data_IF_324295851494
#
_entry.id   IF_324295851494
#
_cell.length_a   1.000
_cell.length_b   1.000
_cell.length_c   1.000
_cell.angle_alpha   90.00
_cell.angle_beta   90.00
_cell.angle_gamma   90.00
#
_symmetry.space_group_name_H-M   'P 1'
#
loop_
_entity.id
_entity.type
_entity.pdbx_description
1 polymer ?
#
# COMPACT_ATOMS: atom_id res chain seq x y z
N UNK A 1 -16.43 22.12 1.38
CA UNK A 1 -16.95 21.59 2.76
C UNK A 1 -16.07 20.66 2.25
N UNK A 2 -15.27 20.03 3.44
CA UNK A 2 -13.91 19.68 3.68
C UNK A 2 -14.73 18.13 3.58
N UNK A 3 -14.02 17.51 3.07
CA UNK A 3 -14.37 15.95 2.67
C UNK A 3 -14.38 15.56 4.35
N UNK A 4 -14.68 14.57 4.63
CA UNK A 4 -14.80 14.32 6.39
C UNK A 4 -13.88 12.51 5.72
N UNK A 5 -13.90 12.83 4.65
CA UNK A 5 -12.67 11.30 4.52
C UNK A 5 -11.62 11.58 5.26
N UNK A 6 -11.16 10.15 6.12
CA UNK A 6 -10.22 10.19 6.78
C UNK A 6 -9.37 9.23 6.24
N UNK A 7 -8.11 9.33 6.62
CA UNK A 7 -6.81 8.34 6.06
C UNK A 7 -6.31 7.98 7.15
N UNK A 8 -5.70 6.53 7.51
CA UNK A 8 -4.96 6.36 8.76
C UNK A 8 -3.91 5.41 7.90
N UNK A 9 -2.95 5.08 8.74
CA UNK A 9 -1.93 4.12 8.65
C UNK A 9 -1.43 3.34 9.76
N UNK A 10 -2.02 2.14 9.71
CA UNK A 10 -1.62 1.29 11.03
C UNK A 10 -0.49 0.17 11.03
N UNK A 11 0.71 1.05 11.54
CA UNK A 11 1.73 0.19 11.32
C UNK A 11 2.09 -1.09 12.51
N UNK A 12 2.23 -2.13 12.20
CA UNK A 12 2.61 -3.48 12.92
C UNK A 12 4.15 -3.71 12.85
N UNK A 13 4.93 -3.82 13.61
CA UNK A 13 6.01 -4.59 13.50
C UNK A 13 5.87 -5.71 14.36
N UNK A 14 6.47 -7.09 13.17
CA UNK A 14 6.34 -8.41 13.53
C UNK A 14 7.30 -8.75 13.84
N UNK A 15 8.05 -9.40 15.41
CA UNK A 15 9.51 -9.59 15.72
C UNK A 15 9.57 -10.92 14.54
N UNK A 16 10.54 -10.83 14.08
CA UNK A 16 11.35 -11.42 13.21
C UNK A 16 10.73 -11.42 11.77
N UNK A 17 9.61 -10.68 11.59
CA UNK A 17 8.73 -10.71 10.56
C UNK A 17 8.97 -9.51 9.55
N UNK A 18 7.75 -9.42 8.60
CA UNK A 18 8.12 -7.52 8.13
C UNK A 18 7.10 -7.08 8.65
N UNK A 19 7.44 -5.90 8.67
CA UNK A 19 6.52 -4.38 8.77
C UNK A 19 5.17 -4.79 7.99
N UNK A 20 3.90 -4.16 8.71
CA UNK A 20 2.89 -4.28 7.83
C UNK A 20 2.03 -2.73 8.34
N UNK A 21 1.93 -2.64 7.13
CA UNK A 21 0.91 -1.19 7.36
C UNK A 21 -0.13 -1.50 6.79
N UNK A 22 -1.20 -1.13 7.23
CA UNK A 22 -2.66 -1.14 7.21
C UNK A 22 -2.77 0.16 6.83
N UNK A 23 -4.16 0.26 5.58
CA UNK A 23 -4.33 1.21 5.33
C UNK A 23 -5.24 1.32 5.28
N UNK A 24 -6.38 2.82 6.01
CA UNK A 24 -7.72 2.46 5.99
C UNK A 24 -8.19 4.01 6.05
N UNK A 25 -9.20 3.64 5.20
CA UNK A 25 -10.25 5.17 5.24
C UNK A 25 -9.82 5.29 3.46
N UNK A 26 -9.54 6.37 2.79
CA UNK A 26 -9.61 7.40 1.57
C UNK A 26 -7.93 7.47 1.30
N UNK A 27 -7.20 6.75 0.19
CA UNK A 27 -6.23 7.85 -0.11
C UNK A 27 -6.52 8.36 -1.64
N UNK A 28 -6.94 9.63 -1.62
CA UNK A 28 -6.57 10.41 -2.68
C UNK A 28 -5.68 11.38 -2.73
N UNK A 29 -5.86 12.40 -2.90
CA UNK A 29 -4.73 13.68 -3.38
C UNK A 29 -4.25 14.42 -1.79
N UNK A 30 -5.11 14.34 -1.40
CA UNK A 30 -4.87 15.21 -0.01
C UNK A 30 -3.81 14.35 1.25
N UNK A 31 -4.34 12.51 0.88
CA UNK A 31 -3.60 11.56 1.77
C UNK A 31 -2.19 11.04 1.66
N UNK A 32 -2.05 10.88 0.30
CA UNK A 32 -0.87 10.57 -0.73
C UNK A 32 -0.01 10.99 0.28
N UNK A 33 -0.09 12.08 -0.43
CA UNK A 33 1.82 12.87 0.43
C UNK A 33 1.95 12.39 1.67
N UNK A 34 0.63 11.96 2.67
CA UNK A 34 1.73 11.39 4.19
C UNK A 34 2.00 10.17 3.72
N UNK A 35 1.19 9.50 3.08
CA UNK A 35 1.62 7.93 2.91
C UNK A 35 3.35 8.07 1.95
N UNK A 36 3.29 8.85 1.19
CA UNK A 36 4.54 8.86 0.10
C UNK A 36 5.83 9.17 1.30
N UNK A 37 5.87 10.30 2.34
CA UNK A 37 6.27 10.20 3.22
C UNK A 37 6.48 8.71 4.14
N UNK A 38 5.72 8.12 4.87
CA UNK A 38 6.09 6.92 5.60
C UNK A 38 7.04 6.01 4.61
N UNK A 39 6.35 5.70 3.77
CA UNK A 39 7.30 4.75 2.77
C UNK A 39 8.61 5.05 2.83
N UNK A 40 8.76 6.41 2.20
CA UNK A 40 10.22 6.71 1.90
C UNK A 40 10.77 6.97 3.22
N UNK A 41 10.53 7.17 4.24
CA UNK A 41 11.42 6.82 6.06
C UNK A 41 11.28 5.59 6.03
N UNK A 42 10.92 4.59 4.85
CA UNK A 42 11.42 3.06 5.28
C UNK A 42 12.75 2.63 4.42
N UNK A 43 12.69 3.55 3.41
CA UNK A 43 13.63 3.15 2.66
C UNK A 43 15.21 3.07 2.88
N UNK A 44 15.94 3.91 3.75
CA UNK A 44 16.97 3.82 4.32
C UNK A 44 17.52 2.15 4.91
N UNK A 45 16.46 1.36 5.74
CA UNK A 45 16.58 0.72 6.35
C UNK A 45 15.66 -0.50 5.54
N UNK A 46 14.95 -0.10 4.56
CA UNK A 46 14.46 -1.18 3.60
C UNK A 46 14.08 -2.62 4.29
N UNK A 47 13.22 -2.73 5.92
CA UNK A 47 13.00 -3.60 6.47
C UNK A 47 11.40 -4.32 5.45
N UNK A 48 11.89 -5.81 5.36
CA UNK A 48 10.49 -6.56 4.61
C UNK A 48 9.26 -5.55 5.02
N UNK A 49 8.38 -5.46 4.09
CA UNK A 49 7.19 -4.42 4.17
C UNK A 49 6.07 -5.09 3.13
N UNK A 50 4.59 -5.21 4.28
CA UNK A 50 3.53 -5.93 3.75
C UNK A 50 2.56 -4.61 3.40
N UNK A 51 1.81 -3.25 2.61
CA UNK A 51 1.28 -2.80 2.26
C UNK A 51 -0.07 -3.21 2.44
N UNK A 52 -0.76 -3.68 3.30
CA UNK A 52 -2.10 -4.02 3.40
C UNK A 52 -3.29 -2.74 2.91
N UNK A 53 -3.98 -3.16 1.88
CA UNK A 53 -5.17 -2.41 1.23
C UNK A 53 -6.91 -2.96 1.76
N UNK A 54 -6.97 -4.08 2.55
CA UNK A 54 -7.85 -4.68 2.70
C UNK A 54 -8.96 -3.69 3.52
N UNK A 55 -8.54 -2.73 4.13
CA UNK A 55 -9.51 -1.66 5.17
C UNK A 55 -9.59 -0.29 4.30
N UNK A 56 -8.99 -0.18 2.79
CA UNK A 56 -9.23 0.65 2.14
C UNK A 56 -9.93 0.93 1.37
N UNK A 57 -11.33 2.19 1.85
CA UNK A 57 -12.69 2.02 1.18
C UNK A 57 -12.61 2.88 -0.37
N UNK A 58 -11.25 3.33 -0.48
CA UNK A 58 -11.13 4.24 -2.00
C UNK A 58 -9.45 4.46 -2.16
N UNK A 59 -9.35 4.95 -3.49
CA UNK A 59 -8.45 5.30 -3.64
C UNK A 59 -8.37 5.50 -5.24
N UNK A 60 -7.73 6.74 -5.24
CA UNK A 60 -7.72 7.42 -6.53
C UNK A 60 -6.67 7.83 -7.26
N UNK A 61 -6.13 7.99 -8.05
CA UNK A 61 -4.88 8.11 -9.51
C UNK A 61 -3.54 8.34 -8.44
N UNK A 62 -3.80 9.57 -7.17
CA UNK A 62 -3.07 9.67 -6.72
C UNK A 62 -2.40 8.93 -5.54
N UNK A 63 -3.09 8.30 -5.00
CA UNK A 63 -3.16 6.93 -4.14
C UNK A 63 -2.15 5.69 -4.82
N UNK A 64 -2.72 5.64 -6.04
CA UNK A 64 -1.62 4.83 -6.90
C UNK A 64 -0.77 5.24 -7.33
N UNK A 65 -0.61 5.95 -7.70
CA UNK A 65 0.85 6.65 -8.32
C UNK A 65 1.81 6.38 -6.84
N UNK A 66 1.63 6.66 -5.81
CA UNK A 66 2.36 6.50 -4.75
C UNK A 66 2.93 5.20 -4.66
N UNK A 67 1.82 4.34 -4.74
CA UNK A 67 2.20 2.62 -4.62
C UNK A 67 2.89 2.30 -5.62
N UNK A 68 3.06 2.44 -7.13
CA UNK A 68 3.23 2.36 -8.58
C UNK A 68 4.81 3.26 -7.87
N UNK A 69 5.59 3.98 -7.28
CA UNK A 69 6.86 4.69 -7.19
C UNK A 69 7.38 3.82 -5.89
N UNK A 70 6.43 3.50 -4.77
CA UNK A 70 6.75 2.41 -3.86
C UNK A 70 7.58 1.20 -4.71
N UNK A 71 6.56 0.56 -5.49
CA UNK A 71 7.08 -0.44 -6.24
C UNK A 71 8.65 -0.62 -7.21
N UNK A 72 8.42 0.82 -7.50
CA UNK A 72 9.76 1.39 -8.30
C UNK A 72 10.72 1.38 -7.42
N UNK A 73 10.92 2.00 -6.53
CA UNK A 73 11.86 2.40 -5.63
C UNK A 73 12.73 0.95 -4.84
N UNK A 74 11.18 0.34 -4.67
CA UNK A 74 11.49 -1.14 -4.22
C UNK A 74 12.51 -2.41 -4.76
N UNK A 75 11.69 -2.25 -6.47
CA UNK A 75 13.00 -2.79 -7.25
C UNK A 75 14.42 -2.17 -7.43
N UNK A 76 14.42 -1.30 -7.55
CA UNK A 76 15.77 -0.43 -7.67
C UNK A 76 16.72 -0.52 -6.21
N UNK A 77 16.06 -0.89 -5.16
CA UNK A 77 16.89 -1.22 -4.11
C UNK A 77 16.86 -2.29 -3.79
N UNK A 78 16.34 -2.99 -3.77
CA UNK A 78 16.02 -4.65 -3.89
C UNK A 78 15.49 -4.83 -2.34
N UNK A 79 14.50 -4.30 -2.52
CA UNK A 79 13.66 -4.48 -0.88
C UNK A 79 12.51 -5.05 -0.95
N UNK A 80 12.34 -6.08 -0.31
CA UNK A 80 11.18 -6.97 -0.80
C UNK A 80 10.01 -6.04 0.29
N UNK A 81 9.30 -5.62 -0.95
CA UNK A 81 7.80 -5.40 -0.14
C UNK A 81 6.18 -5.35 -1.39
N UNK A 82 5.67 -5.95 -0.97
CA UNK A 82 4.28 -6.04 -1.71
C UNK A 82 3.33 -5.78 -0.74
N UNK A 83 2.02 -5.80 -1.67
CA UNK A 83 0.95 -4.92 -1.50
C UNK A 83 -0.26 -5.83 -1.70
N UNK A 84 -1.29 -6.14 -0.75
CA UNK A 84 -2.38 -7.24 -1.13
C UNK A 84 -3.41 -6.34 -0.54
N UNK A 85 -4.94 -7.22 -0.94
CA UNK A 85 -5.76 -6.99 -0.17
C UNK A 85 -7.30 -6.24 -1.10
N UNK A 86 -6.39 -5.90 -2.21
CA UNK A 86 -7.68 -4.65 -2.39
C UNK A 86 -8.65 -5.11 -3.19
N UNK A 87 -9.49 -4.77 -2.70
CA UNK A 87 -11.34 -4.86 -2.67
C UNK A 87 -11.75 -3.73 -3.03
N UNK A 88 -13.00 -3.92 -3.75
CA UNK A 88 -14.26 -3.11 -4.25
C UNK A 88 -13.75 -1.96 -4.67
N UNK A 89 -13.70 -0.65 -4.76
CA UNK A 89 -13.16 0.61 -5.72
C UNK A 89 -11.67 0.37 -5.57
N UNK A 90 -10.99 0.31 -4.76
CA UNK A 90 -9.77 -0.09 -4.73
C UNK A 90 -8.97 -0.55 -6.09
N UNK A 91 -9.74 -2.39 -5.98
CA UNK A 91 -9.53 -3.17 -6.77
C UNK A 91 -9.66 -3.13 -8.20
N UNK A 92 -11.22 -2.72 -8.07
CA UNK A 92 -11.89 -1.60 -9.60
C UNK A 92 -10.96 -0.90 -10.13
N UNK A 93 -10.35 -0.09 -9.34
CA UNK A 93 -9.63 0.85 -9.52
C UNK A 93 -7.86 0.43 -10.35
N UNK A 94 -7.70 -0.78 -10.09
CA UNK A 94 -6.26 -1.09 -10.32
C UNK A 94 -7.00 -2.21 -11.94
N UNK A 95 -7.86 -2.50 -11.57
CA UNK A 95 -8.50 -3.61 -13.05
C UNK A 95 -8.18 -2.44 -14.51
N UNK A 96 -8.99 -1.17 -14.31
CA UNK A 96 -9.12 -0.25 -15.00
C UNK A 96 -8.21 0.63 -15.32
N UNK A 97 -6.73 0.67 -14.36
CA UNK A 97 -5.75 1.19 -15.37
C UNK A 97 -4.78 0.19 -15.61
N UNK A 98 -5.03 -1.37 -15.39
CA UNK A 98 -4.12 -1.80 -15.70
C UNK A 98 -2.97 -2.34 -14.82
N UNK A 99 -3.25 -1.93 -13.50
CA UNK A 99 -2.08 -1.92 -12.80
C UNK A 99 -2.27 -3.01 -11.28
N UNK A 100 -2.99 -4.14 -11.64
CA UNK A 100 -3.73 -5.15 -10.94
C UNK A 100 -2.55 -6.29 -10.19
N UNK A 101 -1.79 -6.06 -11.19
CA UNK A 101 -0.21 -7.33 -11.00
C UNK A 101 0.47 -6.45 -9.51
N UNK A 102 0.52 -5.08 -9.46
CA UNK A 102 0.79 -4.75 -8.35
C UNK A 102 0.28 -5.22 -7.09
N UNK A 103 -0.77 -5.85 -7.30
CA UNK A 103 -1.19 -6.41 -5.75
C UNK A 103 -1.17 -8.31 -5.67
N UNK A 104 -1.64 -8.38 -7.35
CA UNK A 104 -1.82 -9.91 -7.51
C UNK A 104 -0.71 -10.82 -7.86
N UNK A 105 0.78 -10.10 -7.49
CA UNK A 105 1.64 -10.70 -8.03
C UNK A 105 2.33 -11.49 -6.70
N UNK A 106 1.92 -11.45 -5.60
CA UNK A 106 2.51 -12.42 -4.26
C UNK A 106 1.55 -13.81 -3.61
N UNK A 107 1.54 -14.60 -5.08
CA UNK A 107 0.92 -15.82 -4.61
C UNK A 107 1.98 -16.47 -3.34
N UNK A 108 3.11 -16.08 -2.79
CA UNK A 108 3.97 -16.56 -1.88
C UNK A 108 3.40 -16.06 -0.69
N UNK A 109 2.57 -14.69 -0.82
CA UNK A 109 2.06 -14.40 0.62
C UNK A 109 1.19 -15.41 1.34
N UNK A 110 1.91 -16.39 2.32
CA UNK A 110 0.88 -16.80 3.03
C UNK A 110 -0.40 -16.31 3.10
N UNK A 111 -1.16 -16.95 2.99
CA UNK A 111 -2.56 -16.47 3.00
C UNK A 111 -2.51 -15.79 4.24
N UNK A 112 -3.40 -14.56 4.75
CA UNK A 112 -3.29 -14.03 5.48
C UNK A 112 -3.88 -15.16 6.74
N UNK A 113 -2.81 -15.57 7.72
CA UNK A 113 -2.46 -16.60 8.39
C UNK A 113 -4.17 -16.10 8.62
N UNK A 114 -4.89 -17.48 8.83
CA UNK A 114 -5.95 -17.56 9.34
C UNK A 114 -6.03 -16.61 10.06
#
# INVERSE_FOLDING_TARGET
MASNASFFVDRVDQPGGPVLLRLRGELDVHSAPMLRTQLLDLLPERPPLVVDLQALDFMDSSGLAVLLELRSRARSADWGVSVRGARGRVRELLERTGTLALVVAEPDLPAAPA
#
